data_IF_335793677423
#
_entry.id   IF_335793677423
#
_cell.length_a   1.000
_cell.length_b   1.000
_cell.length_c   1.000
_cell.angle_alpha   90.00
_cell.angle_beta   90.00
_cell.angle_gamma   90.00
#
_symmetry.space_group_name_H-M   'P 1'
#
loop_
_entity.id
_entity.type
_entity.pdbx_description
1 polymer ?
#
# COMPACT_ATOMS: atom_id res chain seq x y z
N UNK A 1 0.56 1.25 31.43
CA UNK A 1 0.04 2.76 31.19
C UNK A 1 -1.04 2.69 30.13
N UNK A 2 -1.66 3.74 29.66
CA UNK A 2 -2.39 3.75 29.06
C UNK A 2 -2.05 3.97 27.26
N UNK A 3 -2.00 2.57 26.27
CA UNK A 3 -1.76 2.94 24.48
C UNK A 3 -2.26 4.21 24.37
N UNK A 4 -1.45 5.01 23.94
CA UNK A 4 -1.81 6.58 23.09
C UNK A 4 -1.07 6.36 21.74
N UNK A 5 -2.21 6.52 21.07
CA UNK A 5 -2.14 6.45 19.65
C UNK A 5 -2.35 8.58 19.39
N UNK A 6 -1.34 8.74 18.59
CA UNK A 6 -1.73 10.04 17.65
C UNK A 6 -1.45 9.97 16.57
N UNK A 7 -3.00 10.30 15.67
CA UNK A 7 -3.00 9.84 14.33
C UNK A 7 -2.61 11.75 14.07
N UNK A 8 -1.79 11.58 12.88
CA UNK A 8 -1.34 12.76 11.88
C UNK A 8 -1.72 12.36 10.70
N UNK A 9 -3.29 13.47 10.56
CA UNK A 9 -3.86 13.12 9.22
C UNK A 9 -3.70 14.61 8.21
N UNK A 10 -3.62 14.32 6.64
CA UNK A 10 -2.86 15.28 6.31
C UNK A 10 -4.40 15.66 5.38
N UNK A 11 -5.21 14.89 5.30
CA UNK A 11 -6.68 15.40 5.30
C UNK A 11 -7.35 16.35 6.44
N UNK A 12 -8.40 16.93 6.48
CA UNK A 12 -9.02 18.03 6.91
C UNK A 12 -9.70 17.07 8.03
N UNK A 13 -10.19 15.69 7.53
CA UNK A 13 -11.08 15.04 8.33
C UNK A 13 -10.11 13.50 8.74
N UNK A 14 -10.14 13.51 9.74
CA UNK A 14 -9.10 12.11 10.18
C UNK A 14 -10.11 10.75 9.62
N UNK A 15 -9.50 9.71 9.05
CA UNK A 15 -9.88 8.39 8.89
C UNK A 15 -10.55 8.06 9.57
N UNK A 16 -11.93 7.82 9.97
CA UNK A 16 -12.78 7.04 10.93
C UNK A 16 -12.60 5.38 10.74
N UNK A 17 -12.09 5.02 9.64
CA UNK A 17 -11.56 3.41 9.45
C UNK A 17 -10.09 3.33 10.38
N UNK A 18 -9.44 4.21 9.86
CA UNK A 18 -8.08 3.98 10.91
C UNK A 18 -8.56 4.52 12.30
N UNK A 19 -9.11 5.10 13.11
CA UNK A 19 -9.68 5.49 13.97
C UNK A 19 -10.23 4.08 14.97
N UNK A 20 -10.93 3.47 14.39
CA UNK A 20 -11.42 1.91 14.58
C UNK A 20 -10.61 0.91 14.55
N UNK A 21 -10.01 0.99 13.37
CA UNK A 21 -8.50 -0.05 13.16
C UNK A 21 -8.05 -0.01 14.49
N UNK A 22 -7.49 1.15 14.85
CA UNK A 22 -6.67 1.31 16.31
C UNK A 22 -7.45 1.00 17.49
N UNK A 23 -8.56 1.35 17.89
CA UNK A 23 -9.38 0.60 18.72
C UNK A 23 -9.22 -0.96 18.85
N UNK A 24 -9.53 -1.69 17.46
CA UNK A 24 -9.60 -2.71 17.49
C UNK A 24 -8.22 -3.34 17.60
N UNK A 25 -7.65 -2.80 17.43
CA UNK A 25 -5.99 -3.26 17.71
C UNK A 25 -5.63 -2.78 19.26
N UNK A 26 -6.21 -2.34 19.81
CA UNK A 26 -5.80 -2.04 21.26
C UNK A 26 -5.49 -1.07 21.63
N UNK A 27 -5.55 -0.26 21.11
CA UNK A 27 -5.51 1.27 21.69
C UNK A 27 -6.59 1.50 22.52
N UNK A 28 -5.64 2.51 24.01
CA UNK A 28 -6.58 2.96 25.05
C UNK A 28 -7.11 4.22 24.49
N UNK A 29 -6.49 5.24 23.63
CA UNK A 29 -6.48 6.47 23.44
C UNK A 29 -6.09 6.98 22.23
N UNK A 30 -6.69 7.62 21.38
CA UNK A 30 -6.98 8.14 20.20
C UNK A 30 -6.74 9.53 19.93
N UNK A 31 -5.60 10.50 19.75
CA UNK A 31 -5.49 11.83 19.43
C UNK A 31 -5.35 11.97 18.60
N UNK A 32 -6.31 12.53 17.71
CA UNK A 32 -6.42 12.66 16.22
C UNK A 32 -6.67 13.70 15.79
N UNK A 33 -5.45 14.16 14.70
CA UNK A 33 -5.38 15.69 14.42
C UNK A 33 -5.34 15.58 13.03
N UNK A 34 -5.98 16.41 12.58
CA UNK A 34 -6.55 16.98 10.48
C UNK A 34 -6.11 17.75 9.93
N UNK A 35 -5.39 18.27 8.68
CA UNK A 35 -4.90 19.21 7.86
C UNK A 35 -3.61 19.01 8.52
N UNK A 36 -2.74 18.03 8.95
CA UNK A 36 -1.37 17.97 9.43
C UNK A 36 -0.60 18.43 8.24
N UNK A 37 0.20 19.39 9.02
CA UNK A 37 1.44 19.74 7.62
C UNK A 37 2.86 19.48 8.03
N UNK A 38 3.70 19.11 7.18
CA UNK A 38 5.09 18.93 8.11
C UNK A 38 6.00 20.01 9.26
N UNK A 39 5.24 21.32 9.51
CA UNK A 39 6.05 22.54 10.34
C UNK A 39 4.80 21.98 11.52
N UNK A 40 3.97 21.49 11.65
CA UNK A 40 2.83 21.45 12.89
C UNK A 40 3.85 20.42 13.47
N UNK A 41 4.03 18.91 12.89
CA UNK A 41 4.69 17.96 13.71
C UNK A 41 5.43 18.21 14.93
N UNK A 42 6.20 18.89 14.66
CA UNK A 42 6.95 19.13 16.30
C UNK A 42 6.62 19.31 17.43
N UNK A 43 5.72 20.09 17.27
CA UNK A 43 4.82 20.44 18.30
C UNK A 43 4.10 19.40 18.83
N UNK A 44 3.27 18.58 17.96
CA UNK A 44 2.40 17.44 18.09
C UNK A 44 2.77 16.00 18.79
N UNK A 45 4.58 16.13 18.23
CA UNK A 45 5.22 14.69 18.59
C UNK A 45 5.58 15.24 19.75
N UNK A 46 6.70 16.24 20.18
CA UNK A 46 6.98 16.43 21.07
C UNK A 46 6.34 16.77 22.46
N UNK A 47 4.94 17.60 21.64
CA UNK A 47 4.02 17.83 23.11
C UNK A 47 3.60 16.28 23.72
N UNK A 48 3.43 15.50 23.08
CA UNK A 48 3.05 13.87 23.47
C UNK A 48 4.17 13.31 24.07
N UNK A 49 5.36 12.72 23.82
CA UNK A 49 6.15 12.58 24.45
C UNK A 49 7.00 12.83 25.71
N UNK A 50 7.61 14.46 25.62
CA UNK A 50 7.27 15.02 26.51
C UNK A 50 7.24 14.67 28.39
N UNK A 51 5.45 13.95 27.66
CA UNK A 51 4.57 13.88 29.03
C UNK A 51 4.89 12.22 29.89
N UNK A 52 6.11 11.70 29.57
CA UNK A 52 6.74 10.69 29.66
C UNK A 52 7.89 10.50 29.91
N UNK A 53 8.40 9.63 31.01
CA UNK A 53 9.84 8.98 31.50
C UNK A 53 10.03 8.30 29.98
N UNK A 54 11.63 8.39 29.83
CA UNK A 54 12.04 7.60 28.15
C UNK A 54 12.12 6.59 28.57
N UNK A 55 11.93 5.69 29.74
CA UNK A 55 11.48 4.18 29.75
C UNK A 55 9.88 3.69 29.41
N UNK A 56 9.03 4.92 29.44
CA UNK A 56 7.84 4.75 28.98
C UNK A 56 7.05 5.20 28.28
N UNK A 57 7.82 5.51 26.88
CA UNK A 57 7.57 5.95 25.64
C UNK A 57 7.23 4.92 24.91
N UNK A 58 7.28 3.56 24.92
CA UNK A 58 6.73 2.58 24.33
C UNK A 58 5.30 2.28 24.58
N UNK A 59 4.80 3.36 25.42
CA UNK A 59 3.01 3.55 25.82
C UNK A 59 2.61 4.48 24.62
N UNK A 60 3.50 5.00 24.18
CA UNK A 60 2.83 6.30 22.89
C UNK A 60 3.25 5.35 21.34
N UNK A 61 2.90 6.21 20.36
CA UNK A 61 2.86 5.98 18.92
C UNK A 61 2.56 6.81 17.76
N UNK A 62 2.80 6.83 16.86
CA UNK A 62 1.75 8.18 15.84
C UNK A 62 1.92 6.92 14.46
N UNK A 63 0.59 7.07 14.28
CA UNK A 63 0.15 6.67 12.75
C UNK A 63 0.28 8.23 12.28
N UNK A 64 0.57 8.18 10.61
CA UNK A 64 0.58 8.77 9.45
C UNK A 64 -0.67 8.56 8.71
N UNK A 65 -1.40 9.63 8.17
CA UNK A 65 -2.85 9.29 7.13
C UNK A 65 -3.14 10.61 6.36
N UNK A 66 -3.87 10.19 5.65
CA UNK A 66 -4.52 11.37 4.93
C UNK A 66 -4.33 10.32 3.23
N UNK A 67 -5.42 11.14 2.73
CA UNK A 67 -5.26 10.24 0.86
C UNK A 67 -4.10 10.59 -0.04
N UNK A 68 -3.39 11.44 0.51
CA UNK A 68 -2.16 11.40 -0.59
C UNK A 68 -0.50 11.42 0.37
N UNK A 69 -0.32 10.12 -0.73
CA UNK A 69 0.76 9.32 0.08
C UNK A 69 2.29 10.10 0.20
N UNK A 70 2.63 11.27 -0.52
CA UNK A 70 3.69 12.33 -0.92
C UNK A 70 3.52 12.95 0.54
N UNK A 71 2.22 13.44 0.56
CA UNK A 71 2.25 14.72 1.72
C UNK A 71 2.55 13.55 3.38
N UNK A 72 2.09 12.46 3.31
CA UNK A 72 2.25 11.57 4.52
C UNK A 72 3.56 11.07 4.61
N UNK A 73 4.11 11.16 3.50
CA UNK A 73 5.71 11.11 3.59
C UNK A 73 6.40 11.89 4.35
N UNK A 74 6.21 13.27 3.62
CA UNK A 74 6.60 14.20 4.36
C UNK A 74 6.50 14.35 5.83
N UNK A 75 5.39 14.10 6.16
CA UNK A 75 4.87 13.83 7.96
C UNK A 75 5.41 13.19 8.33
N UNK A 76 5.85 11.61 8.11
CA UNK A 76 6.67 10.41 8.74
C UNK A 76 8.13 10.92 8.58
N UNK A 77 8.75 11.95 7.50
CA UNK A 77 9.89 12.00 7.94
C UNK A 77 10.30 13.31 9.08
N UNK A 78 9.27 14.57 9.26
CA UNK A 78 8.68 15.34 9.96
C UNK A 78 8.89 14.99 11.44
N UNK A 79 8.15 13.26 11.55
CA UNK A 79 7.83 12.89 13.08
C UNK A 79 9.26 12.42 13.23
N UNK A 80 9.93 12.06 12.58
CA UNK A 80 11.62 10.99 12.95
C UNK A 80 12.20 12.49 13.10
N UNK A 81 12.32 13.68 12.21
CA UNK A 81 13.21 14.62 12.39
C UNK A 81 12.77 15.28 14.06
N UNK A 82 11.64 15.40 14.41
CA UNK A 82 11.23 15.43 15.60
C UNK A 82 12.00 14.63 16.59
N UNK A 83 12.38 13.72 16.63
CA UNK A 83 13.17 12.96 18.10
C UNK A 83 14.34 14.04 18.63
N UNK A 84 14.27 13.55 19.83
CA UNK A 84 15.28 14.29 20.88
C UNK A 84 16.39 13.75 21.10
N UNK A 85 17.25 13.30 21.26
CA UNK A 85 17.87 12.10 22.35
C UNK A 85 17.32 10.90 22.75
N UNK A 86 16.76 10.48 24.01
CA UNK A 86 16.05 9.97 24.02
C UNK A 86 14.50 9.51 23.49
N UNK A 87 14.38 10.95 23.28
CA UNK A 87 12.94 11.04 23.09
C UNK A 87 12.43 10.24 21.99
N UNK A 88 12.27 9.91 21.58
CA UNK A 88 11.18 9.20 20.55
C UNK A 88 10.32 7.69 20.52
N UNK A 89 9.21 7.93 19.46
CA UNK A 89 8.26 6.67 19.78
C UNK A 89 8.11 6.29 18.67
N UNK A 90 7.67 5.39 18.14
CA UNK A 90 6.73 4.34 17.36
C UNK A 90 6.04 5.36 16.61
N UNK A 91 6.69 5.19 14.83
CA UNK A 91 5.33 5.80 13.76
C UNK A 91 5.41 4.69 12.70
N UNK A 92 4.05 5.26 12.32
CA UNK A 92 3.63 3.99 10.73
C UNK A 92 2.90 4.82 9.71
N UNK A 93 3.35 4.76 9.21
CA UNK A 93 2.40 5.46 7.97
C UNK A 93 1.71 4.66 7.17
N UNK A 94 0.55 5.02 6.64
CA UNK A 94 -0.30 3.92 5.68
C UNK A 94 -1.36 5.00 5.01
N UNK A 95 -0.92 6.28 4.30
CA UNK A 95 -2.18 6.95 3.69
C UNK A 95 -2.58 5.93 2.63
N UNK A 96 -3.86 6.47 2.73
CA UNK A 96 -5.28 6.13 1.60
C UNK A 96 -4.79 4.14 1.52
N UNK A 97 -4.39 4.18 3.18
CA UNK A 97 -4.32 2.70 3.08
C UNK A 97 -3.15 2.06 1.65
N UNK A 98 -2.54 2.50 1.89
CA UNK A 98 -1.35 2.07 0.05
C UNK A 98 -0.49 0.98 0.72
N UNK A 99 0.13 1.36 1.81
CA UNK A 99 1.23 0.80 2.18
C UNK A 99 0.64 -0.83 2.84
N UNK A 100 -0.35 -0.81 3.33
CA UNK A 100 -0.55 -2.08 4.12
C UNK A 100 -1.74 -3.19 2.78
N UNK A 101 -2.02 -2.40 1.40
CA UNK A 101 -2.68 -2.97 0.90
C UNK A 101 -1.32 -3.28 0.39
N UNK A 102 -0.71 -2.83 -0.59
CA UNK A 102 0.36 -3.04 -1.32
C UNK A 102 1.13 -4.48 -0.91
N UNK A 103 1.56 -4.29 0.70
CA UNK A 103 2.43 -5.21 1.51
C UNK A 103 1.28 -6.65 1.69
N UNK A 104 0.38 -6.11 2.09
CA UNK A 104 -0.37 -7.82 2.45
C UNK A 104 -0.68 -8.75 0.86
N UNK A 105 -0.98 -7.73 -0.32
CA UNK A 105 -1.06 -8.80 -1.52
C UNK A 105 0.43 -9.41 -1.88
N UNK A 106 1.32 -8.54 -1.55
CA UNK A 106 2.58 -9.10 -2.09
C UNK A 106 3.27 -10.16 -1.31
N UNK A 107 2.95 -10.27 0.23
CA UNK A 107 2.97 -11.18 0.92
C UNK A 107 2.29 -12.39 0.37
N UNK A 108 0.80 -12.15 0.38
CA UNK A 108 0.34 -13.59 0.03
C UNK A 108 0.34 -14.03 -0.70
N UNK A 109 1.34 -13.34 -2.24
CA UNK A 109 1.74 -13.33 -3.79
C UNK A 109 3.18 -14.42 -3.42
N UNK A 110 3.99 -14.14 -2.82
CA UNK A 110 5.43 -14.23 -1.95
C UNK A 110 4.94 -15.51 -1.41
N UNK A 111 4.20 -16.08 -0.80
CA UNK A 111 3.81 -17.12 -0.16
C UNK A 111 4.42 -18.06 0.07
N UNK A 112 5.20 -18.69 -0.13
CA UNK A 112 5.86 -20.24 -0.34
C UNK A 112 6.31 -20.17 -2.13
N UNK A 113 6.31 -19.29 -2.42
CA UNK A 113 6.83 -19.06 -3.82
C UNK A 113 8.09 -18.16 -4.32
N UNK A 114 9.01 -18.54 -5.08
CA UNK A 114 10.31 -17.82 -5.54
C UNK A 114 9.97 -16.76 -6.74
N UNK A 115 9.57 -15.80 -6.07
CA UNK A 115 9.66 -15.01 -7.24
C UNK A 115 10.87 -14.40 -7.76
N UNK A 116 12.23 -14.79 -7.65
CA UNK A 116 13.17 -14.26 -8.17
C UNK A 116 13.43 -14.47 -9.77
N UNK A 117 13.67 -13.38 -10.39
CA UNK A 117 13.54 -13.40 -11.79
C UNK A 117 12.43 -13.91 -13.12
N UNK A 118 11.31 -13.53 -11.83
CA UNK A 118 9.77 -13.72 -12.77
C UNK A 118 9.17 -11.92 -13.14
N UNK A 119 8.84 -12.22 -14.09
CA UNK A 119 8.30 -10.63 -14.67
C UNK A 119 7.29 -10.19 -14.31
N UNK A 120 6.77 -8.87 -13.58
CA UNK A 120 5.58 -8.89 -13.22
C UNK A 120 5.34 -7.41 -14.01
N UNK A 121 4.23 -7.52 -14.24
CA UNK A 121 3.58 -6.12 -14.65
C UNK A 121 2.36 -5.86 -14.36
N UNK A 122 2.85 -4.39 -13.59
CA UNK A 122 1.70 -3.69 -12.93
C UNK A 122 1.07 -2.81 -13.59
N UNK A 123 -0.89 -2.86 -13.82
CA UNK A 123 -1.46 -2.17 -14.93
C UNK A 123 -2.06 -1.33 -13.81
N UNK A 124 -1.63 0.29 -14.09
CA UNK A 124 -1.70 1.46 -13.41
C UNK A 124 -0.62 2.00 -12.16
N UNK A 125 0.20 3.29 -12.05
CA UNK A 125 0.99 4.08 -11.89
C UNK A 125 0.57 4.75 -10.46
N UNK A 126 -0.28 4.21 -9.96
CA UNK A 126 -0.90 4.93 -9.08
C UNK A 126 -0.29 4.59 -7.60
N UNK A 127 -0.46 4.78 -6.61
CA UNK A 127 0.35 4.58 -4.67
C UNK A 127 0.37 3.25 -4.72
N UNK A 128 -0.61 2.30 -4.51
CA UNK A 128 -0.57 0.96 -4.21
C UNK A 128 -0.17 0.26 -5.39
N UNK A 129 0.15 1.00 -6.68
CA UNK A 129 0.60 -0.12 -7.69
C UNK A 129 1.95 -0.07 -7.94
N UNK A 130 2.48 0.93 -7.58
CA UNK A 130 4.11 1.71 -7.28
C UNK A 130 4.64 0.94 -5.59
N UNK A 131 3.54 0.97 -4.69
CA UNK A 131 4.45 0.35 -3.48
C UNK A 131 4.41 -1.18 -3.73
N UNK A 132 3.63 -1.64 -5.05
CA UNK A 132 3.53 -3.03 -5.20
C UNK A 132 4.97 -3.19 -6.22
N UNK A 133 4.65 -2.93 -7.06
CA UNK A 133 5.94 -2.61 -8.06
C UNK A 133 7.31 -2.60 -7.19
N UNK A 134 7.66 -1.84 -6.01
CA UNK A 134 8.68 -1.87 -5.33
C UNK A 134 9.05 -3.01 -4.29
N UNK A 135 7.66 -3.56 -3.90
CA UNK A 135 8.06 -4.80 -2.98
C UNK A 135 8.09 -5.82 -4.21
N UNK A 136 7.66 -5.91 -5.31
CA UNK A 136 8.27 -7.21 -6.14
C UNK A 136 9.48 -7.20 -6.78
N UNK A 137 10.13 -5.99 -6.82
CA UNK A 137 11.44 -6.13 -7.03
C UNK A 137 12.10 -6.26 -5.73
N UNK A 138 12.04 -5.93 -4.51
CA UNK A 138 12.07 -6.28 -3.63
C UNK A 138 12.54 -7.72 -3.22
N UNK A 139 11.65 -9.12 -4.23
CA UNK A 139 11.39 -10.20 -4.07
C UNK A 139 11.95 -10.35 -5.08
N UNK A 140 12.87 -9.81 -5.99
CA UNK A 140 13.48 -10.68 -7.08
C UNK A 140 12.95 -10.39 -8.20
N UNK A 141 11.56 -9.57 -8.62
CA UNK A 141 11.22 -9.86 -9.12
C UNK A 141 11.95 -8.39 -10.62
N UNK A 142 11.69 -8.76 -12.32
CA UNK A 142 11.94 -8.09 -12.86
C UNK A 142 10.41 -7.25 -13.05
N UNK A 143 10.35 -5.63 -12.70
CA UNK A 143 9.21 -4.99 -12.45
C UNK A 143 9.00 -3.79 -13.39
N UNK A 144 7.91 -3.92 -14.38
CA UNK A 144 7.05 -3.25 -15.41
C UNK A 144 5.97 -2.82 -15.00
N UNK A 145 6.03 -1.30 -14.76
CA UNK A 145 4.40 -0.66 -14.59
C UNK A 145 3.67 0.13 -15.55
N UNK A 146 3.00 -0.35 -16.19
CA UNK A 146 2.28 0.55 -17.07
C UNK A 146 1.21 1.50 -16.71
N UNK A 147 0.68 2.80 -17.38
CA UNK A 147 -0.04 3.54 -17.47
C UNK A 147 -1.35 2.98 -17.99
N UNK A 148 -2.49 3.94 -17.82
CA UNK A 148 -3.50 3.09 -18.17
C UNK A 148 -4.41 4.06 -19.33
N UNK A 149 -4.31 3.71 -20.88
CA UNK A 149 -4.60 4.75 -21.22
C UNK A 149 -5.85 5.25 -21.40
N UNK A 150 -5.99 6.72 -22.46
CA UNK A 150 -7.33 7.03 -22.30
C UNK A 150 -8.57 6.29 -22.72
N UNK A 151 -8.82 5.27 -23.85
CA UNK A 151 -9.72 4.92 -24.59
C UNK A 151 -10.04 3.52 -23.36
N UNK A 152 -8.85 3.45 -22.58
CA UNK A 152 -9.54 2.42 -21.34
C UNK A 152 -10.66 3.28 -20.57
N UNK A 153 -9.63 4.49 -20.14
CA UNK A 153 -10.00 5.18 -18.84
C UNK A 153 -11.43 6.48 -18.87
N UNK A 154 -11.71 5.90 -20.84
CA UNK A 154 -12.69 6.76 -20.98
C UNK A 154 -12.41 8.37 -20.92
N UNK A 155 -11.08 8.78 -20.20
CA UNK A 155 -11.00 10.20 -20.20
C UNK A 155 -9.17 10.83 -19.99
N UNK A 156 -8.63 11.25 -20.20
CA UNK A 156 -7.37 12.11 -19.92
C UNK A 156 -6.72 11.49 -18.66
N UNK A 157 -5.94 11.04 -17.58
CA UNK A 157 -6.18 10.58 -16.45
C UNK A 157 -4.76 11.92 -16.16
N UNK A 158 -5.62 12.92 -15.11
CA UNK A 158 -4.72 13.71 -14.31
C UNK A 158 -3.70 13.31 -13.38
N UNK A 159 -3.52 12.50 -13.23
CA UNK A 159 -2.81 11.36 -12.12
C UNK A 159 -1.59 10.67 -12.99
N UNK A 160 -1.36 10.25 -13.90
CA UNK A 160 -1.07 10.05 -15.01
C UNK A 160 0.81 10.26 -14.81
N UNK A 161 0.81 12.00 -14.97
CA UNK A 161 1.76 12.28 -14.99
C UNK A 161 3.06 12.64 -13.87
N UNK A 162 2.08 12.39 -12.60
CA UNK A 162 2.71 12.44 -10.90
C UNK A 162 3.03 10.72 -10.96
N UNK A 163 2.21 10.01 -11.18
CA UNK A 163 2.58 8.54 -11.26
C UNK A 163 3.92 7.48 -11.36
N UNK A 164 3.73 8.75 -13.42
CA UNK A 164 5.39 8.50 -13.91
C UNK A 164 6.55 9.33 -13.41
N UNK A 165 6.33 10.56 -12.44
CA UNK A 165 7.48 10.74 -12.10
C UNK A 165 8.06 10.19 -10.57
N UNK A 166 7.02 9.72 -10.13
CA UNK A 166 6.92 8.97 -8.85
C UNK A 166 7.91 7.33 -9.03
N UNK A 167 7.09 7.01 -9.87
CA UNK A 167 7.89 5.48 -11.05
C UNK A 167 9.50 5.62 -10.99
N UNK A 168 9.81 6.97 -11.75
CA UNK A 168 11.49 7.50 -12.42
C UNK A 168 12.23 7.90 -10.84
N UNK A 169 11.59 8.50 -9.58
CA UNK A 169 12.46 8.56 -8.19
C UNK A 169 12.13 7.24 -8.10
N UNK A 170 11.38 6.06 -8.38
CA UNK A 170 11.97 4.85 -7.18
C UNK A 170 12.28 3.76 -8.30
N UNK A 171 13.35 4.65 -9.24
CA UNK A 171 13.57 3.76 -10.14
C UNK A 171 12.82 2.36 -10.95
N UNK A 172 11.68 2.45 -10.78
CA UNK A 172 10.62 1.79 -11.47
C UNK A 172 11.21 1.55 -13.15
N UNK A 173 10.95 1.11 -13.95
CA UNK A 173 10.53 1.11 -15.23
C UNK A 173 9.17 1.06 -15.18
N UNK A 174 8.62 2.47 -16.38
CA UNK A 174 7.11 2.75 -16.74
C UNK A 174 6.53 2.80 -18.18
N UNK A 175 5.30 2.61 -18.50
CA UNK A 175 5.41 2.47 -19.56
C UNK A 175 4.26 3.15 -20.16
N UNK A 176 4.20 4.44 -21.17
CA UNK A 176 2.64 4.67 -20.95
C UNK A 176 2.27 4.51 -22.91
N UNK A 177 1.23 3.56 -22.62
CA UNK A 177 0.89 2.88 -23.76
C UNK A 177 -0.25 3.55 -24.41
N UNK A 178 -0.24 3.91 -25.82
CA UNK A 178 -0.96 5.37 -26.37
C UNK A 178 -2.64 4.40 -26.30
N UNK A 179 -2.85 3.14 -26.62
CA UNK A 179 -3.85 2.53 -26.66
C UNK A 179 -3.92 0.84 -25.64
N UNK A 180 -5.69 0.68 -25.85
CA UNK A 180 -5.72 -0.82 -24.87
C UNK A 180 -4.98 -2.14 -25.66
N UNK A 181 -4.24 -1.87 -27.13
CA UNK A 181 -3.92 -2.82 -27.60
C UNK A 181 -2.16 -3.14 -26.72
N UNK A 182 -1.52 -1.68 -26.86
CA UNK A 182 -0.41 -1.55 -26.62
C UNK A 182 0.36 -2.11 -24.99
N UNK A 183 -0.77 -1.45 -24.35
CA UNK A 183 -1.17 -2.14 -22.91
C UNK A 183 -1.21 -3.31 -22.86
N UNK A 184 -2.30 -4.07 -23.44
CA UNK A 184 -2.20 -5.63 -23.42
C UNK A 184 -1.01 -6.35 -24.41
N UNK A 185 -0.22 -5.84 -25.06
CA UNK A 185 0.91 -6.21 -25.71
C UNK A 185 2.21 -6.38 -24.50
N UNK A 186 2.39 -5.07 -23.68
CA UNK A 186 3.20 -5.32 -22.33
C UNK A 186 3.21 -6.49 -21.68
N UNK A 187 1.94 -7.03 -21.62
CA UNK A 187 1.80 -8.43 -20.61
C UNK A 187 2.29 -9.76 -21.32
N UNK A 188 2.64 -9.59 -22.58
CA UNK A 188 3.44 -11.19 -23.22
C UNK A 188 4.15 -11.92 -22.47
N UNK A 189 4.72 -11.39 -21.79
CA UNK A 189 6.21 -12.04 -20.99
C UNK A 189 5.77 -12.13 -19.59
N UNK A 190 4.65 -11.52 -19.13
CA UNK A 190 4.83 -11.74 -17.95
C UNK A 190 4.06 -12.88 -16.68
N UNK A 191 4.75 -13.05 -15.95
CA UNK A 191 4.39 -14.17 -15.32
C UNK A 191 3.39 -13.93 -14.02
N UNK A 192 2.95 -12.34 -13.73
CA UNK A 192 2.61 -12.13 -12.47
C UNK A 192 2.22 -10.44 -13.53
N UNK A 193 0.50 -10.29 -13.17
CA UNK A 193 -0.08 -9.09 -13.22
C UNK A 193 -0.85 -8.44 -11.67
N UNK A 194 -0.68 -6.98 -11.89
CA UNK A 194 -1.28 -7.03 -10.81
C UNK A 194 -2.01 -5.41 -11.80
N UNK A 195 -3.89 -6.06 -11.14
CA UNK A 195 -4.46 -4.47 -11.39
C UNK A 195 -4.35 -3.47 -10.66
N UNK A 196 -4.28 -2.69 -10.46
CA UNK A 196 -4.16 -1.15 -9.77
C UNK A 196 -4.82 0.00 -10.24
N UNK A 197 -5.73 0.01 -11.37
CA UNK A 197 -5.97 0.78 -11.74
C UNK A 197 -7.42 1.52 -11.14
N UNK A 198 -8.41 2.41 -11.79
CA UNK A 198 -9.34 3.38 -10.58
C UNK A 198 -10.63 1.81 -10.46
N UNK A 199 -10.85 2.26 -9.42
CA UNK A 199 -12.67 2.16 -8.82
C UNK A 199 -13.73 1.47 -9.90
N UNK A 200 -13.72 0.37 -10.52
CA UNK A 200 -14.91 0.15 -11.34
C UNK A 200 -14.78 0.82 -12.96
N UNK A 201 -13.20 0.81 -13.30
CA UNK A 201 -12.66 0.46 -14.67
C UNK A 201 -12.16 -1.04 -14.85
N UNK A 202 -12.60 -1.53 -15.93
CA UNK A 202 -12.11 -2.89 -16.40
C UNK A 202 -10.79 -2.43 -17.17
N UNK A 203 -9.72 -2.98 -16.72
CA UNK A 203 -8.15 -3.04 -17.43
C UNK A 203 -7.43 -3.93 -18.04
N UNK A 204 -8.03 -5.02 -17.64
CA UNK A 204 -7.51 -6.40 -18.09
C UNK A 204 -8.55 -7.25 -18.59
N UNK A 205 -8.64 -8.06 -20.34
CA UNK A 205 -9.93 -8.10 -20.44
C UNK A 205 -9.63 -10.16 -20.36
N UNK A 206 -10.43 -10.89 -20.32
CA UNK A 206 -10.73 -12.18 -19.55
C UNK A 206 -9.95 -12.94 -21.25
N UNK A 207 -10.32 -12.73 -22.28
CA UNK A 207 -9.37 -13.46 -23.27
C UNK A 207 -7.77 -13.02 -23.46
N UNK A 208 -7.40 -12.04 -23.21
CA UNK A 208 -6.17 -11.83 -22.82
C UNK A 208 -5.32 -12.65 -21.87
N UNK A 209 -5.65 -12.33 -20.45
CA UNK A 209 -4.58 -12.99 -19.37
C UNK A 209 -4.99 -14.62 -19.67
N UNK A 210 -6.60 -15.10 -20.08
CA UNK A 210 -6.69 -16.64 -19.62
C UNK A 210 -6.05 -17.13 -21.13
N UNK A 211 -5.40 -16.47 -22.21
CA UNK A 211 -4.87 -17.19 -23.62
C UNK A 211 -3.23 -16.86 -23.26
N UNK A 212 -2.59 -16.25 -22.19
CA UNK A 212 -1.18 -15.63 -21.86
C UNK A 212 -0.13 -17.48 -21.35
N UNK A 213 0.78 -17.49 -22.27
CA UNK A 213 0.82 -18.69 -21.57
C UNK A 213 2.16 -19.06 -20.50
N UNK A 214 2.54 -17.32 -20.48
CA UNK A 214 3.66 -17.28 -19.57
C UNK A 214 2.97 -17.12 -18.05
N UNK A 215 1.63 -16.50 -18.24
CA UNK A 215 1.39 -15.83 -17.13
C UNK A 215 0.84 -16.69 -16.13
N UNK A 216 1.12 -17.01 -14.38
CA UNK A 216 0.86 -17.91 -13.66
C UNK A 216 -0.12 -17.00 -12.35
N UNK A 217 -0.16 -15.66 -12.31
CA UNK A 217 -0.51 -15.27 -11.67
C UNK A 217 -1.26 -13.80 -11.80
N UNK A 218 -2.64 -13.45 -11.51
CA UNK A 218 -3.25 -12.11 -11.38
C UNK A 218 -3.62 -11.64 -10.20
N UNK A 219 -3.48 -10.65 -9.70
CA UNK A 219 -3.90 -9.64 -8.46
C UNK A 219 -5.19 -8.70 -9.04
N UNK A 220 -6.23 -8.69 -8.21
CA UNK A 220 -6.79 -7.20 -8.72
C UNK A 220 -7.94 -6.44 -7.63
N UNK A 221 -7.19 -5.11 -7.21
CA UNK A 221 -7.25 -4.09 -6.28
C UNK A 221 -9.00 -3.86 -6.29
N UNK A 222 -9.25 -3.92 -7.26
CA UNK A 222 -10.50 -2.95 -7.68
C UNK A 222 -11.65 -3.88 -6.84
N UNK A 223 -12.45 -3.81 -5.81
CA UNK A 223 -13.47 -4.26 -5.65
C UNK A 223 -15.21 -3.49 -5.91
N UNK A 224 -15.05 -2.65 -6.69
CA UNK A 224 -16.10 -2.32 -7.32
C UNK A 224 -16.32 -2.39 -8.67
N UNK A 225 -17.58 -2.78 -9.36
CA UNK A 225 -17.82 -3.12 -10.54
C UNK A 225 -18.14 -2.22 -11.74
N UNK A 226 -17.47 -2.65 -12.62
CA UNK A 226 -16.90 -3.49 -13.18
C UNK A 226 -15.35 -3.68 -12.51
N UNK A 227 -15.02 -4.88 -12.21
CA UNK A 227 -14.06 -5.31 -11.65
C UNK A 227 -12.62 -4.73 -12.33
N UNK A 228 -11.33 -4.79 -12.04
CA UNK A 228 -10.12 -4.24 -13.06
C UNK A 228 -9.71 -5.19 -14.12
N UNK A 229 -10.08 -6.87 -13.46
CA UNK A 229 -9.45 -7.76 -14.42
C UNK A 229 -10.98 -8.79 -15.03
N UNK A 230 -11.25 -8.74 -15.82
CA UNK A 230 -12.34 -9.43 -16.84
C UNK A 230 -12.37 -10.97 -16.17
N UNK A 231 -13.52 -11.80 -15.83
CA UNK A 231 -13.33 -12.93 -15.36
C UNK A 231 -12.56 -13.66 -13.82
N UNK A 232 -12.17 -12.34 -13.01
CA UNK A 232 -11.89 -12.72 -11.87
C UNK A 232 -12.59 -12.51 -10.98
N UNK A 233 -13.32 -13.09 -9.48
CA UNK A 233 -14.36 -12.19 -8.59
C UNK A 233 -13.64 -11.57 -7.84
N UNK A 234 -13.99 -10.57 -7.17
CA UNK A 234 -13.51 -10.09 -5.74
C UNK A 234 -13.06 -10.79 -4.07
N UNK A 235 -13.75 -11.75 -4.30
CA UNK A 235 -13.08 -12.98 -3.21
C UNK A 235 -12.21 -14.03 -3.70
N UNK A 236 -12.10 -14.47 -4.46
CA UNK A 236 -10.74 -15.45 -5.07
C UNK A 236 -9.67 -15.09 -3.89
N UNK A 237 -9.17 -15.90 -3.42
CA UNK A 237 -8.37 -16.36 -2.70
C UNK A 237 -6.73 -16.81 -3.04
N UNK A 238 -6.61 -16.85 -4.06
CA UNK A 238 -5.46 -17.75 -4.74
C UNK A 238 -6.11 -19.21 -5.07
N UNK A 239 -7.28 -18.89 -5.92
CA UNK A 239 -7.93 -19.59 -6.84
C UNK A 239 -7.71 -19.86 -7.95
N UNK A 240 -7.91 -21.12 -8.65
CA UNK A 240 -6.99 -20.96 -9.88
C UNK A 240 -8.43 -21.38 -10.96
N UNK A 241 -7.98 -19.63 -11.72
CA UNK A 241 -8.97 -19.82 -13.15
C UNK A 241 -7.84 -20.12 -14.60
N UNK A 242 -8.45 -20.71 -15.59
CA UNK A 242 -7.92 -20.99 -16.58
C UNK A 242 -5.61 -21.28 -16.68
N UNK A 243 -5.77 -22.21 -15.29
CA UNK A 243 -4.36 -22.82 -15.03
C UNK A 243 -3.60 -21.82 -14.05
N UNK A 244 -4.61 -20.50 -13.64
CA UNK A 244 -3.42 -19.38 -13.21
C UNK A 244 -4.02 -19.19 -11.55
N UNK A 245 -3.30 -18.71 -10.96
CA UNK A 245 -3.61 -17.96 -9.29
C UNK A 245 -4.10 -16.54 -9.67
N UNK A 246 -5.53 -16.37 -8.96
CA UNK A 246 -5.98 -15.38 -9.24
C UNK A 246 -6.62 -14.90 -7.20
N UNK A 247 -5.79 -13.73 -7.63
CA UNK A 247 -6.24 -13.08 -5.96
C UNK A 247 -7.32 -11.93 -6.06
N UNK A 248 -8.28 -11.90 -5.26
CA UNK A 248 -9.19 -10.87 -5.65
C UNK A 248 -8.72 -9.93 -4.36
N UNK A 249 -9.26 -8.63 -4.77
CA UNK A 249 -9.67 -7.87 -3.68
C UNK A 249 -10.31 -7.66 -2.46
N UNK A 250 -11.43 -8.60 -2.20
CA UNK A 250 -11.99 -8.77 -0.98
C UNK A 250 -10.89 -9.52 0.06
N UNK A 251 -10.15 -10.52 -0.48
CA UNK A 251 -9.45 -11.61 0.00
C UNK A 251 -8.16 -10.71 0.23
N UNK A 252 -7.35 -9.92 -0.13
CA UNK A 252 -6.53 -8.75 -0.16
C UNK A 252 -7.30 -8.35 1.38
N UNK A 253 -7.84 -7.66 1.05
CA UNK A 253 -8.48 -6.65 2.29
C UNK A 253 -9.22 -7.32 3.58
N UNK A 254 -9.52 -8.54 3.38
CA UNK A 254 -9.40 -9.55 4.73
C UNK A 254 -8.25 -9.58 5.33
N UNK A 255 -6.96 -9.89 4.29
CA UNK A 255 -5.89 -10.15 5.10
C UNK A 255 -5.14 -8.94 5.61
N UNK A 256 -5.18 -7.86 4.90
CA UNK A 256 -5.50 -6.25 5.17
C UNK A 256 -5.54 -6.10 6.77
N UNK A 257 -6.76 -6.37 7.11
CA UNK A 257 -7.49 -6.31 8.35
C UNK A 257 -6.15 -6.68 9.70
N UNK A 258 -5.93 -8.02 9.05
CA UNK A 258 -4.95 -8.74 10.42
C UNK A 258 -3.33 -7.94 10.45
N UNK A 259 -3.39 -7.94 9.17
CA UNK A 259 -1.78 -6.96 8.98
C UNK A 259 -1.96 -5.83 9.51
N UNK A 260 -3.02 -4.57 9.16
CA UNK A 260 -3.02 -3.29 9.77
C UNK A 260 -2.96 -3.64 11.43
N UNK A 261 -3.71 -4.20 12.13
CA UNK A 261 -3.90 -4.60 13.32
C UNK A 261 -2.95 -4.53 14.24
N UNK A 262 -1.83 -5.45 13.25
CA UNK A 262 -1.10 -6.06 13.86
C UNK A 262 0.53 -5.02 13.89
N UNK A 263 0.11 -4.19 12.77
CA UNK A 263 1.11 -3.02 12.94
C UNK A 263 0.98 -1.91 14.02
N UNK A 264 -0.09 -1.46 13.93
CA UNK A 264 -0.64 -1.22 15.46
C UNK A 264 0.10 -1.47 16.59
N UNK A 265 -0.46 -2.74 16.84
CA UNK A 265 0.10 -3.15 18.19
C UNK A 265 1.45 -3.64 18.07
N UNK A 266 2.38 -3.57 17.11
CA UNK A 266 3.61 -3.54 17.31
C UNK A 266 3.86 -2.27 17.55
N UNK A 267 3.70 -0.90 16.99
CA UNK A 267 4.15 0.24 17.70
C UNK A 267 4.15 0.60 18.91
N UNK A 268 3.56 -0.40 19.98
CA UNK A 268 3.48 -0.41 21.55
C UNK A 268 4.58 -1.34 21.99
N UNK A 269 5.47 -2.33 21.05
CA UNK A 269 6.18 -3.07 21.50
C UNK A 269 7.97 -2.69 21.95
N UNK A 270 7.92 -1.29 21.14
CA UNK A 270 9.21 -0.84 21.64
C UNK A 270 8.84 0.88 21.55
N UNK A 271 9.99 1.33 21.29
CA UNK A 271 9.59 3.01 21.16
C UNK A 271 10.45 3.69 20.00
N UNK A 272 11.11 2.90 19.18
CA UNK A 272 11.65 3.40 17.62
C UNK A 272 11.60 2.89 16.46
N UNK A 273 10.27 1.99 16.01
CA UNK A 273 9.65 1.32 15.55
C UNK A 273 9.29 2.62 14.12
N UNK A 274 9.87 2.14 12.86
CA UNK A 274 9.54 3.23 11.99
C UNK A 274 9.19 1.98 10.67
N UNK A 275 7.34 2.11 10.86
CA UNK A 275 6.57 1.35 9.57
C UNK A 275 6.43 2.11 8.29
N UNK A 276 7.10 2.18 7.84
CA UNK A 276 7.01 3.00 6.71
C UNK A 276 6.74 1.72 5.46
N UNK A 277 6.76 1.90 4.23
CA UNK A 277 6.37 -0.10 3.20
C UNK A 277 6.72 -0.85 3.46
N UNK A 278 8.54 -0.48 3.60
CA UNK A 278 9.34 -1.98 4.13
C UNK A 278 9.00 -2.52 5.61
N UNK A 279 8.49 -1.51 6.41
CA UNK A 279 8.20 -2.26 7.86
C UNK A 279 6.77 -2.35 7.76
N UNK A 280 5.96 -1.93 7.19
CA UNK A 280 4.32 -2.92 6.81
C UNK A 280 5.17 -3.70 5.79
N UNK A 281 5.44 -4.07 5.26
CA UNK A 281 5.51 -5.59 4.44
C UNK A 281 6.75 -6.59 5.05
N UNK A 282 7.53 -6.13 5.94
CA UNK A 282 8.04 -7.40 7.22
C UNK A 282 7.05 -7.62 8.21
N UNK A 283 6.18 -7.03 8.53
CA UNK A 283 5.17 -7.61 9.37
C UNK A 283 3.77 -8.17 8.77
N UNK A 284 3.47 -7.88 7.43
CA UNK A 284 2.64 -8.58 6.37
C UNK A 284 3.20 -9.90 5.60
N UNK A 285 5.03 -10.34 5.74
CA UNK A 285 4.70 -11.69 5.99
C UNK A 285 5.01 -12.80 6.60
N UNK A 286 4.82 -12.21 8.27
CA UNK A 286 4.74 -12.70 9.39
C UNK A 286 3.28 -12.77 9.62
N UNK A 287 2.67 -12.37 9.19
CA UNK A 287 0.79 -12.59 9.54
C UNK A 287 -0.16 -13.64 8.10
N UNK A 288 0.46 -13.07 7.29
CA UNK A 288 -0.04 -13.83 6.01
C UNK A 288 0.50 -15.48 5.68
#
# INVERSE_FOLDING_TARGET
>A
MKKVLVQLDTDQHPSPFDAIVAYDAGVDVLLSYGSVTPEQVKDLVQGAFFTRAPNDLSSMAVWVGGSDVSEGEKVLDAVQTAYFGPFRISAMHDSDGCNTTAATAIALIAKGRDLDGRRAVIIGVGPVGLRSATLLRQEGCDVLAVTIPADVLGTDSYRTPRGLAVAEQLGIEAREPSDRAEMEAALEDANIVLASGPAGVQVLREEVWSANPTLELLADYNAAEPLGIEGVEAGDDLVERHGKLVLGALAVGGAKMKVHKACVRQLFERNDLVLDADGVYAVAREIV
#
